data_IF_225114079761
#
_entry.id   IF_225114079761
#
_cell.length_a   1.000
_cell.length_b   1.000
_cell.length_c   1.000
_cell.angle_alpha   90.00
_cell.angle_beta   90.00
_cell.angle_gamma   90.00
#
_symmetry.space_group_name_H-M   'P 1'
#
loop_
_entity.id
_entity.type
_entity.pdbx_description
1 polymer ?
#
# COMPACT_ATOMS: atom_id res chain seq x y z
N UNK A 1 -19.23 -8.16 -13.09
CA UNK A 1 -19.21 -7.53 -14.37
C UNK A 1 -20.49 -6.60 -14.13
N UNK A 2 -21.53 -6.44 -13.55
CA UNK A 2 -22.69 -6.11 -13.50
C UNK A 2 -23.16 -4.73 -12.81
N UNK A 3 -22.40 -4.34 -11.83
CA UNK A 3 -22.45 -3.53 -11.09
C UNK A 3 -21.95 -1.76 -11.54
N UNK A 4 -20.90 -2.19 -12.08
CA UNK A 4 -19.84 -1.29 -12.60
C UNK A 4 -20.93 -0.40 -14.05
N UNK A 5 -21.42 -1.56 -14.60
CA UNK A 5 -22.21 -0.95 -15.78
C UNK A 5 -23.63 -0.20 -15.79
N UNK A 6 -23.83 -0.22 -14.30
CA UNK A 6 -25.25 0.58 -13.91
C UNK A 6 -24.79 2.01 -13.09
N UNK A 7 -24.00 2.26 -13.19
CA UNK A 7 -23.76 3.74 -13.11
C UNK A 7 -23.10 4.34 -14.36
N UNK A 8 -23.81 4.51 -15.43
CA UNK A 8 -23.49 5.59 -16.41
C UNK A 8 -22.74 6.70 -16.09
N UNK A 9 -21.41 6.36 -15.90
CA UNK A 9 -20.59 7.49 -15.90
C UNK A 9 -20.96 8.89 -17.15
N UNK A 10 -21.63 9.26 -16.60
CA UNK A 10 -21.61 10.76 -17.41
C UNK A 10 -20.89 10.93 -18.14
N UNK A 11 -20.59 11.02 -19.68
CA UNK A 11 -19.79 10.91 -20.78
C UNK A 11 -18.59 12.36 -19.89
N UNK A 12 -19.38 13.47 -19.80
CA UNK A 12 -18.47 14.48 -18.65
C UNK A 12 -17.85 14.30 -17.68
N UNK A 13 -18.44 13.00 -16.55
CA UNK A 13 -17.20 12.67 -15.75
C UNK A 13 -16.04 12.01 -15.95
N UNK A 14 -16.27 10.70 -16.92
CA UNK A 14 -15.02 10.00 -17.94
C UNK A 14 -14.04 10.98 -18.45
N UNK A 15 -14.63 12.22 -19.33
CA UNK A 15 -13.82 12.66 -19.96
C UNK A 15 -13.14 13.84 -18.89
N UNK A 16 -13.58 14.49 -17.31
CA UNK A 16 -12.84 14.68 -16.74
C UNK A 16 -11.73 13.91 -16.04
N UNK A 17 -12.40 13.17 -15.91
CA UNK A 17 -10.83 12.00 -15.49
C UNK A 17 -10.08 11.74 -16.15
N UNK A 18 -9.99 11.91 -17.17
CA UNK A 18 -9.08 11.53 -18.08
C UNK A 18 -7.79 13.01 -18.50
N UNK A 19 -8.72 14.08 -18.68
CA UNK A 19 -8.39 15.48 -18.98
C UNK A 19 -7.31 15.66 -17.72
N UNK A 20 -7.78 15.60 -16.56
CA UNK A 20 -6.74 16.16 -15.71
C UNK A 20 -5.11 15.74 -15.89
N UNK A 21 -5.25 14.48 -15.79
CA UNK A 21 -4.01 13.36 -16.30
C UNK A 21 -3.56 13.95 -17.33
N UNK A 22 -3.88 14.08 -18.51
CA UNK A 22 -3.28 14.66 -19.72
C UNK A 22 -3.10 16.17 -19.79
N UNK A 23 -3.40 16.85 -19.02
CA UNK A 23 -3.32 18.39 -18.60
C UNK A 23 -2.24 18.24 -18.05
N UNK A 24 -1.89 17.60 -16.74
CA UNK A 24 -0.67 17.39 -16.48
C UNK A 24 0.23 17.13 -17.32
N UNK A 25 0.35 15.95 -17.80
CA UNK A 25 1.27 15.45 -19.17
C UNK A 25 2.11 16.59 -20.06
N UNK A 26 0.83 17.04 -20.36
CA UNK A 26 1.13 18.03 -21.42
C UNK A 26 2.05 19.41 -21.47
N UNK A 27 1.62 19.83 -19.48
CA UNK A 27 2.41 20.82 -19.11
C UNK A 27 3.69 20.17 -18.71
N UNK A 28 3.35 19.34 -18.13
CA UNK A 28 4.96 18.43 -18.10
C UNK A 28 5.90 18.77 -19.36
N UNK A 29 5.37 18.10 -20.32
CA UNK A 29 6.18 18.24 -21.39
C UNK A 29 6.32 19.19 -22.19
N UNK A 30 5.67 20.24 -21.95
CA UNK A 30 5.59 21.38 -22.27
C UNK A 30 6.93 22.34 -21.70
N UNK A 31 6.85 22.35 -20.13
CA UNK A 31 7.90 22.75 -19.32
C UNK A 31 8.96 21.59 -19.32
N UNK A 32 9.57 20.61 -20.00
CA UNK A 32 10.58 19.97 -20.22
C UNK A 32 11.06 20.37 -21.34
N UNK A 33 10.29 20.65 -22.39
CA UNK A 33 10.94 20.29 -23.75
C UNK A 33 11.32 21.38 -24.43
N UNK A 34 12.62 21.53 -25.09
CA UNK A 34 13.37 22.75 -25.53
C UNK A 34 14.44 23.25 -24.88
N UNK A 35 14.62 22.89 -23.36
CA UNK A 35 15.61 23.20 -22.11
C UNK A 35 17.12 22.51 -22.60
N UNK A 36 18.00 23.00 -23.40
CA UNK A 36 19.06 22.34 -23.23
C UNK A 36 19.60 21.51 -21.85
N UNK A 37 19.42 21.93 -20.63
CA UNK A 37 19.72 21.49 -19.23
C UNK A 37 18.77 21.46 -18.32
N UNK A 38 17.88 20.31 -18.44
CA UNK A 38 16.26 20.20 -17.76
C UNK A 38 16.76 19.13 -16.42
N UNK A 39 16.79 19.37 -15.51
CA UNK A 39 17.21 18.00 -14.24
C UNK A 39 15.98 17.54 -14.00
N UNK A 40 14.99 17.77 -15.12
CA UNK A 40 13.42 17.06 -15.38
C UNK A 40 13.37 16.75 -16.94
N UNK A 41 13.80 15.17 -16.80
CA UNK A 41 13.43 14.88 -18.43
C UNK A 41 12.10 14.67 -18.70
N UNK A 42 11.61 14.86 -20.34
CA UNK A 42 10.71 15.18 -21.07
C UNK A 42 10.06 13.65 -20.24
N UNK A 43 8.52 13.43 -20.78
CA UNK A 43 7.64 12.11 -20.34
C UNK A 43 8.31 11.17 -21.15
N UNK A 44 8.52 11.77 -22.43
CA UNK A 44 9.05 10.34 -23.81
C UNK A 44 10.06 10.16 -23.31
N UNK A 45 11.49 10.74 -22.89
CA UNK A 45 12.34 10.37 -22.27
C UNK A 45 12.46 9.17 -20.80
N UNK A 46 11.47 9.56 -20.59
CA UNK A 46 11.18 8.63 -18.98
C UNK A 46 10.64 7.39 -19.25
N UNK A 47 10.04 7.37 -20.45
CA UNK A 47 8.88 6.17 -21.38
C UNK A 47 9.89 5.44 -22.09
N UNK A 48 10.62 5.97 -22.76
CA UNK A 48 11.92 5.54 -23.22
C UNK A 48 12.71 4.48 -22.59
N UNK A 49 13.03 4.74 -21.02
CA UNK A 49 14.01 4.75 -20.26
C UNK A 49 13.58 3.95 -19.98
N UNK A 50 11.94 4.05 -19.36
CA UNK A 50 10.80 2.84 -18.91
C UNK A 50 10.83 1.21 -19.54
N UNK A 51 11.27 1.54 -20.61
CA UNK A 51 10.90 0.82 -22.23
C UNK A 51 11.90 -0.16 -22.16
N UNK A 52 13.46 0.39 -22.11
CA UNK A 52 14.81 -0.02 -21.79
C UNK A 52 14.87 -0.81 -20.56
N UNK A 53 14.53 -0.13 -19.54
CA UNK A 53 14.48 -0.75 -17.99
C UNK A 53 14.06 -2.25 -18.33
N UNK A 54 12.66 -2.22 -18.80
CA UNK A 54 11.68 -3.52 -19.13
C UNK A 54 12.43 -4.39 -20.28
N UNK A 55 12.27 -4.16 -21.41
CA UNK A 55 12.92 -5.33 -22.40
C UNK A 55 14.39 -4.79 -22.99
N UNK A 56 15.23 -3.81 -22.79
CA UNK A 56 16.30 -3.33 -23.27
C UNK A 56 15.88 -2.54 -24.79
N UNK A 57 16.82 -2.77 -25.73
CA UNK A 57 17.40 -2.77 -27.11
C UNK A 57 17.04 -0.83 -27.23
N UNK A 58 17.05 -0.30 -25.95
CA UNK A 58 17.64 1.19 -26.99
C UNK A 58 18.84 2.15 -26.41
N UNK A 59 19.63 1.77 -24.84
CA UNK A 59 20.55 2.64 -24.62
C UNK A 59 21.66 1.53 -23.60
N UNK A 60 20.71 0.02 -24.40
CA UNK A 60 22.40 -1.02 -24.00
C UNK A 60 23.37 -0.56 -23.12
N UNK A 61 22.55 -0.11 -21.95
CA UNK A 61 23.61 0.09 -20.61
C UNK A 61 23.13 -1.07 -19.47
N UNK A 62 23.80 -0.70 -18.39
CA UNK A 62 23.97 -1.80 -17.32
C UNK A 62 22.98 -1.74 -16.44
N UNK A 63 21.44 -0.62 -16.37
CA UNK A 63 20.47 -1.28 -16.51
C UNK A 63 19.18 -1.32 -17.24
N UNK A 64 19.41 -1.74 -18.51
CA UNK A 64 18.90 -2.20 -19.21
C UNK A 64 18.33 -3.78 -19.09
N UNK A 65 17.05 -4.15 -19.19
CA UNK A 65 16.11 -5.30 -18.96
C UNK A 65 16.39 -5.75 -17.39
N UNK A 66 16.24 -4.40 -16.08
CA UNK A 66 16.89 -5.03 -15.24
C UNK A 66 15.38 -4.78 -14.47
N UNK A 67 14.49 -4.15 -14.75
CA UNK A 67 13.53 -3.62 -14.12
C UNK A 67 12.47 -4.86 -13.49
N UNK A 68 12.88 -6.02 -14.38
CA UNK A 68 11.66 -7.16 -13.79
C UNK A 68 12.46 -7.85 -12.26
N UNK A 69 13.54 -7.86 -12.11
CA UNK A 69 14.97 -7.97 -11.29
C UNK A 69 14.16 -7.43 -9.91
N UNK A 70 14.53 -5.81 -10.16
CA UNK A 70 14.03 -5.44 -9.25
C UNK A 70 12.40 -4.83 -8.12
N UNK A 71 11.33 -5.00 -9.55
CA UNK A 71 10.04 -5.25 -9.40
C UNK A 71 10.01 -6.51 -8.33
N UNK A 72 10.27 -7.89 -8.63
CA UNK A 72 10.09 -8.80 -8.38
C UNK A 72 10.75 -8.90 -6.60
N UNK A 73 11.86 -8.64 -6.66
CA UNK A 73 12.50 -7.99 -5.29
C UNK A 73 11.79 -7.01 -4.12
N UNK A 74 10.92 -5.76 -5.08
CA UNK A 74 10.48 -4.98 -4.05
C UNK A 74 9.49 -5.58 -3.70
N UNK A 75 8.16 -6.34 -4.76
CA UNK A 75 7.43 -7.05 -4.58
C UNK A 75 7.24 -8.18 -3.34
N UNK A 76 8.04 -8.69 -3.64
CA UNK A 76 8.62 -9.90 -2.62
C UNK A 76 8.42 -9.42 -0.91
N UNK A 77 9.32 -8.34 -0.73
CA UNK A 77 9.34 -7.66 0.48
C UNK A 77 7.99 -6.69 0.69
N UNK A 78 7.50 -6.33 -0.32
CA UNK A 78 5.83 -5.81 0.18
C UNK A 78 5.06 -6.51 0.88
N UNK A 79 4.58 -7.48 -0.52
CA UNK A 79 3.72 -8.47 0.13
C UNK A 79 3.77 -9.47 1.09
N UNK A 80 5.39 -10.10 1.52
CA UNK A 80 5.78 -10.35 2.81
C UNK A 80 5.84 -9.66 3.78
N UNK A 81 6.00 -8.50 3.51
CA UNK A 81 6.15 -7.87 5.34
C UNK A 81 4.55 -7.14 5.19
N UNK A 82 3.74 -6.86 4.03
CA UNK A 82 2.44 -6.95 4.29
C UNK A 82 1.62 -8.24 5.16
N UNK A 83 2.02 -9.17 4.40
CA UNK A 83 1.25 -10.53 4.67
C UNK A 83 1.80 -10.48 6.51
N UNK A 84 2.84 -10.25 7.16
CA UNK A 84 3.22 -10.38 8.14
C UNK A 84 2.56 -9.89 9.08
N UNK A 85 2.73 -8.50 9.09
CA UNK A 85 1.82 -7.35 9.27
C UNK A 85 0.13 -7.77 9.49
N UNK A 86 -0.48 -7.93 8.34
CA UNK A 86 -2.11 -8.86 8.75
C UNK A 86 -1.65 -9.88 9.45
N UNK A 87 -1.02 -11.18 9.46
CA UNK A 87 -1.22 -12.04 10.74
C UNK A 87 -1.15 -11.42 11.90
N UNK A 88 -0.43 -10.60 12.32
CA UNK A 88 -0.41 -9.97 13.61
C UNK A 88 -1.02 -9.29 13.63
N UNK A 89 -1.55 -8.14 12.75
CA UNK A 89 -2.42 -6.87 13.01
C UNK A 89 -3.87 -7.50 13.03
N UNK A 90 -4.42 -8.46 12.76
CA UNK A 90 -5.64 -8.98 13.03
C UNK A 90 -5.74 -9.35 13.48
N UNK A 91 -5.28 -10.08 14.23
CA UNK A 91 -5.65 -11.24 14.98
C UNK A 91 -5.66 -9.99 17.00
N UNK A 92 -4.64 -9.46 16.85
CA UNK A 92 -4.19 -8.37 17.88
C UNK A 92 -5.36 -7.80 17.70
N UNK A 93 -5.62 -7.18 16.74
CA UNK A 93 -6.90 -6.33 16.41
C UNK A 93 -8.11 -6.52 16.89
N UNK A 94 -8.51 -7.60 16.42
CA UNK A 94 -9.85 -8.31 17.32
C UNK A 94 -9.69 -8.47 19.00
N UNK A 95 -8.81 -9.20 19.13
CA UNK A 95 -8.48 -9.26 21.05
C UNK A 95 -8.30 -7.87 21.39
N UNK A 96 -7.95 -6.76 20.88
CA UNK A 96 -8.25 -5.61 21.92
C UNK A 96 -9.33 -5.08 21.97
N UNK A 97 -10.21 -5.18 20.38
CA UNK A 97 -11.53 -4.76 20.28
C UNK A 97 -12.20 -5.57 21.12
N UNK A 98 -12.56 -6.88 21.54
CA UNK A 98 -12.78 -7.40 22.53
C UNK A 98 -13.29 -7.65 23.56
N UNK A 99 -11.40 -7.54 24.26
CA UNK A 99 -11.15 -8.18 25.47
C UNK A 99 -10.62 -6.39 26.38
N UNK A 100 -11.65 -6.12 26.96
CA UNK A 100 -11.52 -5.14 27.79
C UNK A 100 -10.02 -4.85 28.21
N UNK A 101 -9.86 -5.81 28.99
CA UNK A 101 -8.60 -6.09 29.70
C UNK A 101 -7.60 -6.10 28.75
N UNK A 102 -7.14 -6.58 27.80
CA UNK A 102 -6.12 -6.50 26.74
C UNK A 102 -5.79 -4.96 26.30
N UNK A 103 -7.28 -4.47 25.56
CA UNK A 103 -7.56 -3.07 25.24
C UNK A 103 -6.35 -1.89 26.45
N UNK A 104 -7.26 -2.14 27.91
CA UNK A 104 -6.53 -1.34 28.42
C UNK A 104 -4.85 -1.48 29.13
N UNK A 105 -4.67 -2.67 28.24
CA UNK A 105 -2.81 -3.36 28.68
C UNK A 105 -2.09 -2.36 27.88
N UNK A 106 -2.87 -2.52 26.14
CA UNK A 106 -2.21 -2.41 25.14
C UNK A 106 -2.42 -1.22 24.71
N UNK A 107 -3.65 -0.13 24.57
CA UNK A 107 -3.51 0.74 24.15
C UNK A 107 -2.61 2.01 24.18
N UNK A 108 -2.49 2.16 25.79
CA UNK A 108 -1.71 3.16 25.78
C UNK A 108 -0.70 2.80 25.33
N UNK A 109 0.45 1.67 25.45
CA UNK A 109 1.51 1.75 24.32
C UNK A 109 1.26 2.13 22.75
N UNK A 110 0.63 1.36 22.67
CA UNK A 110 -0.18 1.55 20.86
C UNK A 110 0.55 3.22 20.88
N UNK A 111 -0.91 3.74 21.72
CA UNK A 111 -1.03 5.43 21.33
C UNK A 111 0.55 6.40 21.57
N UNK A 112 1.50 5.78 22.23
CA UNK A 112 2.87 6.32 22.05
C UNK A 112 3.12 5.97 20.97
N UNK A 113 3.26 4.80 21.17
CA UNK A 113 4.50 4.38 19.16
C UNK A 113 4.08 5.08 18.18
N UNK A 114 2.60 4.98 18.11
CA UNK A 114 1.88 5.68 16.78
C UNK A 114 2.05 6.98 15.89
N UNK A 115 3.01 7.66 16.98
CA UNK A 115 2.76 9.11 16.44
C UNK A 115 4.79 9.18 16.32
N UNK A 116 5.44 8.05 16.47
CA UNK A 116 6.63 7.93 15.56
C UNK A 116 6.32 7.38 14.11
N UNK A 117 7.10 8.30 13.21
CA UNK A 117 7.56 7.75 12.10
C UNK A 117 7.58 6.82 11.49
N UNK A 118 7.43 5.86 10.74
CA UNK A 118 7.58 4.74 10.35
C UNK A 118 9.24 5.06 9.62
N UNK A 119 9.86 6.02 9.45
CA UNK A 119 10.93 6.41 8.54
C UNK A 119 12.06 6.05 9.49
N UNK A 120 11.58 7.11 11.13
CA UNK A 120 12.52 7.22 11.84
C UNK A 120 12.77 5.73 12.88
N UNK A 121 12.18 4.31 12.23
CA UNK A 121 12.44 3.08 12.93
C UNK A 121 13.88 2.91 12.08
N UNK A 122 14.10 3.60 10.85
CA UNK A 122 15.38 2.91 10.00
C UNK A 122 16.35 2.70 10.44
N UNK A 123 17.27 3.65 11.69
CA UNK A 123 18.33 3.54 11.73
C UNK A 123 18.44 2.23 13.23
N UNK A 124 17.10 2.40 13.66
CA UNK A 124 16.92 0.87 14.35
C UNK A 124 17.23 -0.39 14.27
N UNK A 125 16.23 -0.91 12.97
CA UNK A 125 15.83 -1.74 11.92
C UNK A 125 17.34 -2.40 11.50
N UNK A 126 17.94 -0.92 10.87
CA UNK A 126 19.97 -1.43 10.77
C UNK A 126 20.51 -2.07 11.71
N UNK A 127 20.59 -1.29 13.29
CA UNK A 127 21.34 -2.17 14.23
C UNK A 127 20.76 -3.57 14.38
N UNK A 128 19.76 -3.90 14.36
CA UNK A 128 18.93 -4.70 14.99
C UNK A 128 19.09 -6.09 14.04
N UNK A 129 18.80 -5.70 12.03
CA UNK A 129 18.92 -6.87 11.45
C UNK A 129 19.57 -6.52 10.19
N UNK A 130 20.66 -5.70 10.43
CA UNK A 130 21.76 -5.28 9.32
C UNK A 130 21.26 -4.40 8.64
N UNK A 131 22.39 -3.78 7.71
CA UNK A 131 22.16 -3.18 6.43
C UNK A 131 21.63 -3.84 4.96
N UNK A 132 20.61 -4.03 4.78
CA UNK A 132 19.89 -4.67 3.93
C UNK A 132 18.55 -5.10 3.47
N UNK A 133 18.10 -6.02 2.97
CA UNK A 133 16.65 -6.48 2.73
C UNK A 133 15.88 -7.06 4.19
N UNK A 134 16.44 -7.18 5.23
CA UNK A 134 15.53 -7.61 6.36
C UNK A 134 14.96 -6.12 7.29
N UNK A 135 16.00 -5.36 7.27
CA UNK A 135 15.59 -4.04 7.66
C UNK A 135 14.70 -3.32 6.98
N UNK A 136 14.53 -3.16 5.60
CA UNK A 136 13.18 -2.92 4.69
C UNK A 136 11.96 -3.55 4.56
N UNK A 137 12.37 -5.11 5.19
CA UNK A 137 11.39 -5.79 5.34
C UNK A 137 10.61 -5.05 6.66
N UNK A 138 10.97 -5.25 7.68
CA UNK A 138 10.94 -4.80 8.89
C UNK A 138 9.95 -3.31 8.62
N UNK A 139 10.41 -2.47 8.05
CA UNK A 139 9.67 -0.94 8.04
C UNK A 139 8.28 -1.50 7.11
N UNK A 140 8.36 -2.20 6.29
CA UNK A 140 7.21 -2.74 5.50
C UNK A 140 6.73 -3.54 6.61
N UNK A 141 6.87 -4.12 7.26
CA UNK A 141 5.90 -4.53 8.84
C UNK A 141 5.15 -3.82 9.49
N UNK A 142 6.27 -2.63 9.68
CA UNK A 142 5.56 -1.65 10.84
C UNK A 142 4.83 -0.59 9.77
N UNK A 143 5.12 -0.17 8.81
CA UNK A 143 4.17 0.60 7.77
C UNK A 143 2.69 0.57 7.68
N UNK A 144 2.35 -1.52 7.52
CA UNK A 144 1.35 -2.26 7.20
C UNK A 144 0.53 -2.13 8.46
N UNK A 145 1.36 -2.30 10.11
CA UNK A 145 1.06 -2.73 10.91
C UNK A 145 -0.68 -1.57 11.47
N UNK A 146 0.13 -0.59 11.81
CA UNK A 146 -0.59 0.51 12.23
C UNK A 146 -2.04 0.03 11.60
N UNK A 147 -2.04 0.47 10.35
CA UNK A 147 -3.64 0.67 9.88
C UNK A 147 -4.44 -0.56 9.76
N UNK A 148 -3.43 -1.44 9.48
CA UNK A 148 -4.22 -2.93 9.76
C UNK A 148 -4.95 -3.10 10.99
N UNK A 149 -3.86 -2.49 11.93
CA UNK A 149 -4.58 -3.04 13.84
C UNK A 149 -5.14 -2.13 13.99
N UNK A 150 -5.47 -1.00 14.02
CA UNK A 150 -6.50 0.07 14.10
C UNK A 150 -8.07 0.08 13.32
N UNK A 151 -7.69 0.03 12.12
CA UNK A 151 -9.25 -0.55 11.97
C UNK A 151 -9.52 -1.60 11.97
N UNK A 152 -8.97 -2.56 12.04
CA UNK A 152 -9.31 -3.96 12.76
C UNK A 152 -10.02 -3.52 13.87
N UNK A 153 -9.43 -3.16 14.95
CA UNK A 153 -9.92 -2.12 16.39
C UNK A 153 -11.11 -1.91 16.57
N UNK A 154 -11.16 -0.91 15.48
CA UNK A 154 -12.29 0.52 15.31
C UNK A 154 -13.47 -0.40 14.84
N UNK A 155 -13.51 -1.75 13.82
CA UNK A 155 -14.52 -2.46 13.10
C UNK A 155 -14.98 -3.41 14.05
N UNK A 156 -14.15 -4.09 15.22
CA UNK A 156 -14.42 -4.28 16.10
C UNK A 156 -15.81 -4.15 16.96
N UNK A 157 -14.86 -2.74 17.34
CA UNK A 157 -15.85 -2.05 19.01
C UNK A 157 -17.03 -1.24 17.80
N UNK A 158 -17.28 -1.20 16.80
CA UNK A 158 -18.50 0.05 16.63
C UNK A 158 -19.54 -0.96 15.22
N UNK A 159 -19.31 -2.22 15.95
CA UNK A 159 -20.03 -3.10 15.36
C UNK A 159 -21.76 -2.68 16.36
N UNK A 160 -22.87 -2.12 15.48
CA UNK A 160 -24.14 -1.99 16.29
C UNK A 160 -24.69 -3.00 17.63
N UNK A 161 -25.01 -2.09 18.23
CA UNK A 161 -25.21 -2.80 19.47
C UNK A 161 -26.77 -3.58 19.58
N UNK A 162 -27.31 -3.14 18.54
CA UNK A 162 -28.83 -4.45 18.00
C UNK A 162 -28.33 -5.10 17.85
N UNK A 163 -27.58 -5.84 16.94
CA UNK A 163 -26.97 -6.98 16.52
C UNK A 163 -26.43 -7.83 17.82
N UNK A 164 -25.97 -7.66 18.60
CA UNK A 164 -25.71 -8.36 19.87
C UNK A 164 -27.09 -8.44 20.64
N UNK A 165 -27.97 -7.80 21.22
CA UNK A 165 -29.48 -7.98 21.25
C UNK A 165 -30.10 -8.90 20.51
N UNK A 166 -30.35 -8.61 19.45
CA UNK A 166 -30.61 -10.01 18.52
C UNK A 166 -30.43 -11.80 18.85
N UNK A 167 -28.67 -11.47 18.38
CA UNK A 167 -28.18 -12.19 18.43
C UNK A 167 -28.32 -12.95 20.23
N UNK A 168 -28.52 -12.15 21.05
CA UNK A 168 -28.95 -12.70 22.71
C UNK A 168 -30.23 -13.34 22.72
N UNK A 169 -31.25 -12.74 21.53
CA UNK A 169 -33.02 -12.79 21.80
C UNK A 169 -32.95 -14.73 20.95
N UNK A 170 -31.99 -14.41 20.11
CA UNK A 170 -31.71 -15.95 19.69
C UNK A 170 -31.30 -17.01 20.56
N UNK A 171 -30.97 -16.77 21.49
CA UNK A 171 -30.30 -17.71 22.31
C UNK A 171 -28.68 -18.29 21.51
N UNK A 172 -28.09 -17.25 20.59
CA UNK A 172 -26.91 -17.46 20.37
C UNK A 172 -25.57 -17.08 21.45
N UNK A 173 -25.01 -18.17 21.62
CA UNK A 173 -23.36 -18.14 22.46
C UNK A 173 -22.67 -16.99 22.26
N UNK A 174 -22.17 -16.06 23.09
CA UNK A 174 -20.91 -15.53 23.15
C UNK A 174 -19.88 -15.58 22.10
N UNK A 175 -19.33 -16.64 22.01
CA UNK A 175 -18.69 -17.36 20.69
C UNK A 175 -18.87 -17.04 19.77
N UNK A 176 -20.59 -17.83 19.45
CA UNK A 176 -20.33 -17.87 18.21
C UNK A 176 -21.36 -16.39 17.71
N UNK A 177 -21.66 -15.46 18.31
CA UNK A 177 -21.99 -14.09 17.62
C UNK A 177 -20.95 -13.77 17.52
N UNK A 178 -19.52 -13.94 18.26
CA UNK A 178 -18.17 -13.16 17.92
C UNK A 178 -18.16 -13.90 16.24
N UNK A 179 -18.11 -14.77 15.85
CA UNK A 179 -17.99 -15.23 14.41
C UNK A 179 -18.85 -15.28 13.28
N UNK A 180 -20.27 -14.90 13.84
CA UNK A 180 -21.36 -15.10 12.94
C UNK A 180 -21.58 -13.60 12.90
N UNK A 181 -21.38 -12.48 13.55
CA UNK A 181 -21.80 -10.94 13.68
C UNK A 181 -21.02 -9.96 14.03
N UNK A 182 -20.07 -10.46 14.71
CA UNK A 182 -19.43 -9.08 15.21
C UNK A 182 -18.27 -9.22 13.79
N UNK A 183 -17.36 -10.61 14.06
CA UNK A 183 -16.23 -10.51 12.86
C UNK A 183 -16.95 -9.99 10.92
N UNK A 184 -17.81 -10.44 10.50
CA UNK A 184 -18.69 -9.95 9.74
C UNK A 184 -18.66 -8.31 9.50
N UNK A 185 -19.57 -8.23 10.58
CA UNK A 185 -20.01 -6.60 10.29
C UNK A 185 -18.33 -5.65 10.43
N UNK A 186 -17.58 -6.15 10.77
CA UNK A 186 -16.28 -5.79 11.05
C UNK A 186 -15.30 -5.70 9.75
N UNK A 187 -15.73 -6.61 9.02
CA UNK A 187 -14.90 -6.83 7.66
C UNK A 187 -14.82 -5.90 6.43
N UNK A 188 -16.02 -4.31 6.63
CA UNK A 188 -15.33 -3.56 6.07
C UNK A 188 -14.30 -2.61 6.28
N UNK A 189 -14.34 -2.38 7.55
CA UNK A 189 -13.33 -1.48 8.35
C UNK A 189 -12.18 -2.44 8.14
N UNK A 190 -11.83 -3.55 8.92
CA UNK A 190 -10.52 -4.52 8.14
C UNK A 190 -10.31 -4.65 6.56
N UNK A 191 -11.07 -4.47 5.66
CA UNK A 191 -10.67 -4.51 4.36
C UNK A 191 -9.68 -2.97 4.16
N UNK A 192 -10.42 -1.77 4.84
CA UNK A 192 -10.24 -0.39 4.84
C UNK A 192 -8.78 -0.23 5.19
N UNK A 193 -8.47 -1.17 6.50
CA UNK A 193 -7.14 -1.33 6.93
C UNK A 193 -6.00 -1.95 6.60
N UNK A 194 -6.72 -2.94 5.58
CA UNK A 194 -5.70 -3.61 4.90
C UNK A 194 -5.66 -2.80 3.40
N UNK A 195 -6.11 -2.23 2.60
CA UNK A 195 -6.18 -1.31 1.79
C UNK A 195 -4.99 0.14 2.35
N UNK A 196 -5.38 0.74 3.30
CA UNK A 196 -4.81 1.41 3.46
C UNK A 196 -2.90 0.58 3.79
N UNK A 197 -2.88 -0.34 5.05
CA UNK A 197 -2.04 -0.89 5.04
C UNK A 197 -1.10 -1.44 4.01
N UNK A 198 -1.53 -1.59 2.97
CA UNK A 198 -1.01 -2.06 1.53
C UNK A 198 -0.52 -0.70 0.54
N UNK A 199 -0.90 0.19 0.89
CA UNK A 199 -0.70 1.68 0.31
C UNK A 199 0.75 1.94 1.08
N UNK A 200 0.60 2.12 2.17
CA UNK A 200 1.56 2.41 3.01
C UNK A 200 2.80 1.65 3.08
N UNK A 201 2.76 0.37 2.44
CA UNK A 201 3.71 -0.82 2.72
C UNK A 201 4.82 -0.11 1.15
N UNK A 202 4.16 0.05 -0.08
CA UNK A 202 4.94 0.87 -0.99
C UNK A 202 5.00 2.08 -1.23
N UNK A 203 4.40 2.77 0.17
CA UNK A 203 5.36 4.17 0.25
C UNK A 203 6.78 3.95 1.27
N UNK A 204 6.61 3.04 2.39
CA UNK A 204 7.71 2.83 3.49
C UNK A 204 9.05 1.83 2.55
N UNK A 205 8.79 0.92 1.76
CA UNK A 205 9.81 -0.21 0.99
C UNK A 205 10.45 1.26 0.06
N UNK A 206 10.26 2.02 -0.36
CA UNK A 206 11.24 2.99 -1.17
C UNK A 206 12.31 3.46 0.27
N UNK A 207 11.87 3.75 0.86
CA UNK A 207 13.04 4.46 1.51
C UNK A 207 13.65 3.20 2.78
N UNK A 208 13.04 1.89 2.65
CA UNK A 208 14.08 1.18 3.05
C UNK A 208 15.08 0.55 2.27
N UNK A 209 14.75 0.15 0.98
CA UNK A 209 15.11 -0.33 -0.19
C UNK A 209 16.64 0.51 -0.66
N UNK A 210 16.20 1.94 -0.14
CA UNK A 210 17.06 3.36 -0.56
C UNK A 210 18.63 3.47 -0.08
N UNK A 211 18.69 2.66 1.31
CA UNK A 211 18.95 2.38 2.41
C UNK A 211 20.36 0.95 2.58
N UNK A 212 21.49 1.02 1.44
CA UNK A 212 22.05 -0.76 1.53
C UNK A 212 21.60 -1.84 0.98
N UNK A 213 20.13 -1.55 0.15
CA UNK A 213 19.92 -2.78 0.01
C UNK A 213 20.06 -3.09 -1.92
N UNK A 214 21.01 -3.88 -2.46
CA UNK A 214 21.36 -4.07 -3.62
C UNK A 214 20.30 -4.46 -4.72
N UNK A 215 19.19 -4.77 -4.45
CA UNK A 215 18.09 -5.36 -5.69
C UNK A 215 16.71 -4.79 -4.93
N UNK A 216 16.20 -3.92 -5.94
CA UNK A 216 14.68 -3.52 -5.40
C UNK A 216 14.55 -1.92 -6.28
N UNK A 217 13.17 -1.56 -6.37
CA UNK A 217 13.10 -0.40 -7.13
C UNK A 217 13.53 1.04 -6.57
N UNK A 218 13.27 0.81 -5.00
CA UNK A 218 14.06 1.47 -4.29
C UNK A 218 15.44 2.26 -4.36
N UNK A 219 16.35 0.90 -4.85
CA UNK A 219 17.55 0.70 -4.93
C UNK A 219 18.12 1.52 -6.20
N UNK A 220 17.53 0.91 -6.95
CA UNK A 220 17.50 1.08 -8.21
C UNK A 220 17.36 2.96 -8.50
N UNK A 221 16.45 3.53 -8.11
CA UNK A 221 16.12 4.69 -8.06
C UNK A 221 17.65 5.45 -7.05
N UNK A 222 18.01 5.11 -5.68
CA UNK A 222 19.01 5.90 -5.01
C UNK A 222 20.41 5.96 -6.07
N UNK A 223 20.60 4.98 -6.34
CA UNK A 223 21.69 4.11 -7.31
C UNK A 223 21.65 5.06 -8.66
N UNK A 224 20.10 5.40 -9.53
CA UNK A 224 20.25 6.30 -10.33
C UNK A 224 20.07 7.80 -10.44
N UNK A 225 19.87 8.19 -8.78
CA UNK A 225 19.90 9.36 -8.36
C UNK A 225 21.55 10.23 -8.15
N UNK A 226 22.47 8.82 -7.67
CA UNK A 226 24.23 9.21 -7.48
C UNK A 226 24.48 9.27 -9.12
N UNK A 227 24.13 9.10 -9.92
CA UNK A 227 24.63 8.81 -11.09
C UNK A 227 23.88 10.05 -11.91
N UNK A 228 22.81 11.07 -10.98
CA UNK A 228 22.11 11.85 -12.16
C UNK A 228 21.26 11.30 -13.32
N UNK A 229 21.00 10.17 -13.30
CA UNK A 229 20.25 9.48 -14.31
C UNK A 229 18.56 9.68 -13.57
N UNK A 230 18.50 11.39 -14.12
CA UNK A 230 16.74 11.34 -13.48
C UNK A 230 15.79 10.66 -14.37
N UNK A 231 15.71 10.20 -15.30
CA UNK A 231 15.02 9.68 -16.14
C UNK A 231 14.50 8.35 -15.62
N UNK A 232 15.78 7.58 -15.79
CA UNK A 232 15.61 6.53 -14.56
C UNK A 232 15.06 6.02 -13.39
N UNK A 233 15.01 7.48 -12.34
CA UNK A 233 14.68 7.79 -11.07
C UNK A 233 13.09 7.93 -11.22
N UNK A 234 12.55 8.89 -12.38
CA UNK A 234 11.03 8.60 -12.79
C UNK A 234 10.57 7.87 -13.48
N UNK A 235 11.22 6.88 -13.93
CA UNK A 235 11.00 5.49 -14.68
C UNK A 235 10.36 4.43 -13.38
N UNK A 236 11.04 4.38 -12.22
CA UNK A 236 11.20 3.47 -11.09
C UNK A 236 10.11 4.11 -10.20
N UNK A 237 9.73 5.39 -9.70
CA UNK A 237 8.79 6.25 -9.44
C UNK A 237 7.32 5.91 -10.08
N UNK A 238 6.88 5.85 -11.36
CA UNK A 238 6.37 5.40 -12.15
C UNK A 238 5.68 3.85 -12.03
N UNK A 239 6.54 3.51 -12.05
CA UNK A 239 6.82 1.89 -12.09
C UNK A 239 5.85 1.28 -10.13
N UNK A 240 6.46 2.13 -9.14
CA UNK A 240 6.45 2.03 -7.86
C UNK A 240 4.48 2.67 -7.48
N UNK A 241 4.34 3.38 -8.04
CA UNK A 241 2.95 4.47 -8.64
C UNK A 241 2.16 3.26 -9.06
N UNK A 242 2.65 2.63 -10.02
CA UNK A 242 1.84 1.68 -10.87
C UNK A 242 1.54 0.21 -10.09
N UNK A 243 2.42 -0.10 -9.60
CA UNK A 243 2.00 -1.46 -8.50
C UNK A 243 1.83 -1.14 -7.68
N UNK A 244 1.39 -0.08 -6.72
CA UNK A 244 0.86 0.37 -5.79
C UNK A 244 -0.91 0.58 -5.76
N UNK A 245 -1.04 1.20 -7.08
CA UNK A 245 -2.48 1.38 -7.43
C UNK A 245 -2.91 -0.28 -8.33
N UNK A 246 -2.45 -0.92 -8.60
CA UNK A 246 -2.76 -2.54 -8.95
C UNK A 246 -3.15 -3.04 -7.24
N UNK A 247 -1.92 -2.49 -6.87
CA UNK A 247 -2.26 -3.64 -5.31
C UNK A 247 -4.06 -2.81 -4.61
N UNK A 248 -3.82 -1.77 -4.46
CA UNK A 248 -5.09 -1.30 -4.47
C UNK A 248 -6.28 -1.91 -4.77
N UNK A 249 -6.25 -1.36 -6.05
CA UNK A 249 -7.42 -2.40 -6.97
C UNK A 249 -7.59 -3.79 -6.29
N UNK A 250 -6.76 -4.43 -6.60
CA UNK A 250 -6.56 -5.64 -6.46
C UNK A 250 -7.79 -6.35 -4.67
N UNK A 251 -6.88 -5.34 -3.80
CA UNK A 251 -7.74 -5.78 -2.27
C UNK A 251 -9.06 -5.08 -2.30
N UNK A 252 -9.20 -4.32 -3.42
CA UNK A 252 -10.49 -3.29 -3.72
C UNK A 252 -11.51 -4.06 -4.18
N UNK A 253 -11.11 -5.34 -5.45
CA UNK A 253 -11.77 -6.53 -5.49
C UNK A 253 -12.06 -7.75 -4.92
N UNK A 254 -11.28 -8.15 -4.01
CA UNK A 254 -11.56 -8.79 -3.24
C UNK A 254 -12.18 -8.63 -2.11
N UNK A 255 -12.34 -7.25 -1.70
CA UNK A 255 -13.24 -6.70 -0.92
C UNK A 255 -14.62 -6.89 -1.53
N UNK A 256 -14.89 -6.31 -2.88
CA UNK A 256 -16.21 -6.26 -3.11
C UNK A 256 -16.90 -7.59 -3.22
N UNK A 257 -16.26 -8.60 -3.63
CA UNK A 257 -16.41 -9.56 -3.88
C UNK A 257 -16.82 -10.14 -2.46
N UNK A 258 -16.37 -10.17 -1.14
CA UNK A 258 -16.30 -10.68 -0.20
C UNK A 258 -17.50 -9.70 0.87
N UNK A 259 -18.10 -8.64 0.12
CA UNK A 259 -18.74 -7.67 1.17
C UNK A 259 -19.87 -7.11 0.70
N UNK A 260 -20.36 -8.20 -0.43
CA UNK A 260 -21.58 -7.84 -1.18
C UNK A 260 -22.92 -7.55 -0.44
N UNK A 261 -22.80 -8.10 0.92
CA UNK A 261 -23.91 -7.99 1.77
C UNK A 261 -23.73 -6.70 2.41
N UNK A 262 -22.90 -5.94 2.32
CA UNK A 262 -22.46 -4.50 3.49
C UNK A 262 -23.19 -3.13 2.37
N UNK A 263 -24.01 -2.00 3.69
CA UNK A 263 -24.71 -1.47 3.11
C UNK A 263 -24.24 -0.35 2.44
N UNK A 264 -22.79 -0.43 2.43
CA UNK A 264 -21.71 0.77 1.70
C UNK A 264 -21.24 0.35 0.34
N UNK A 265 -21.51 -0.65 0.26
CA UNK A 265 -21.15 -0.96 -1.12
C UNK A 265 -22.47 -1.06 -2.52
N UNK A 266 -23.49 -0.50 -1.77
CA UNK A 266 -25.00 -0.93 -2.80
C UNK A 266 -25.12 0.36 -3.55
#
# INVERSE_FOLDING_TARGET
MTALAARGFAPRQALLAIAAPLAVLVLWHLATTGRAYSLIPPPVEVAKQWWDLAFGGLYDDLYSETLLTHTLASVSRVYGGFALAAAVALPLGMLIGRVKVVRDLLDPTLQLLRPIPVTAWLPLAMIIFGIGPRSAFFLVFLGAFYPVLLNTVFGVRNVEPRLFEAAAMLGVSPQATFWKVVLPAALPSIFTGMRLGLGFAWVVIVVGEMTGVQTGLGAIIMEARQLSRTEIVMAGMVTIGVLGFLSDYAVRLIGERLLRWSPQHG
#
